data_IF_031799539041
#
_entry.id   IF_031799539041
#
_cell.length_a   1.000
_cell.length_b   1.000
_cell.length_c   1.000
_cell.angle_alpha   90.00
_cell.angle_beta   90.00
_cell.angle_gamma   90.00
#
_symmetry.space_group_name_H-M   'P 1'
#
loop_
_entity.id
_entity.type
_entity.pdbx_description
1 polymer ?
#
# COMPACT_ATOMS: atom_id res chain seq x y z
N UNK A 1 -12.20 -10.89 -2.90
CA UNK A 1 -12.17 -9.53 -1.66
C UNK A 1 -12.58 -8.18 -2.70
N UNK A 2 -13.29 -7.62 -2.29
CA UNK A 2 -13.15 -6.37 -3.43
C UNK A 2 -11.77 -5.54 -3.14
N UNK A 3 -11.69 -5.53 -3.85
CA UNK A 3 -9.81 -4.66 -4.64
C UNK A 3 -10.54 -3.25 -4.90
N UNK A 4 -11.62 -2.99 -4.82
CA UNK A 4 -12.14 -1.30 -4.98
C UNK A 4 -12.45 -1.10 -3.75
N UNK A 5 -12.52 0.42 -3.38
CA UNK A 5 -12.90 1.11 -2.04
C UNK A 5 -13.76 2.44 -2.68
N UNK A 6 -14.72 2.75 -2.28
CA UNK A 6 -15.76 3.78 -2.30
C UNK A 6 -15.93 4.21 -0.64
N UNK A 7 -15.80 5.37 -0.64
CA UNK A 7 -16.19 6.32 0.31
C UNK A 7 -17.03 7.40 0.23
N UNK A 8 -18.26 7.35 0.50
CA UNK A 8 -18.77 9.08 0.24
C UNK A 8 -18.85 9.55 1.56
N UNK A 9 -19.45 11.28 1.00
CA UNK A 9 -19.48 12.06 2.08
C UNK A 9 -20.33 11.50 3.21
N UNK A 10 -19.83 11.47 4.55
CA UNK A 10 -20.94 11.24 5.91
C UNK A 10 -20.46 9.22 5.71
N UNK A 11 -19.59 8.88 5.39
CA UNK A 11 -19.28 7.54 5.83
C UNK A 11 -18.02 6.74 6.11
N UNK A 12 -17.95 6.13 6.67
CA UNK A 12 -16.63 5.73 6.99
C UNK A 12 -16.56 4.12 6.08
N UNK A 13 -14.92 3.82 6.34
CA UNK A 13 -14.31 2.99 6.28
C UNK A 13 -13.66 1.79 6.65
N UNK A 14 -13.25 2.41 7.18
CA UNK A 14 -12.15 1.29 8.00
C UNK A 14 -11.23 1.75 9.58
N UNK A 15 -11.61 0.98 10.39
CA UNK A 15 -10.67 1.89 11.83
C UNK A 15 -9.06 1.54 11.85
N UNK A 16 -8.65 2.24 12.72
CA UNK A 16 -6.91 1.94 12.94
C UNK A 16 -6.61 0.06 12.98
N UNK A 17 -6.01 -0.22 11.90
CA UNK A 17 -5.26 -1.57 12.26
C UNK A 17 -4.28 -1.56 11.51
N UNK A 18 -3.41 -2.91 11.53
CA UNK A 18 -2.45 -3.46 10.88
C UNK A 18 -2.80 -4.76 10.02
N UNK A 19 -2.34 -5.34 8.82
CA UNK A 19 -3.05 -6.53 8.37
C UNK A 19 -2.54 -7.83 9.30
N UNK A 20 -1.24 -7.63 10.13
CA UNK A 20 -0.63 -8.66 10.66
C UNK A 20 -1.74 -8.82 11.63
N UNK A 21 -2.94 -8.23 12.30
CA UNK A 21 -3.91 -8.62 13.25
C UNK A 21 -4.86 -9.32 13.00
N UNK A 22 -5.22 -9.01 11.53
CA UNK A 22 -5.76 -10.01 10.31
C UNK A 22 -4.99 -11.49 9.96
N UNK A 23 -3.99 -12.03 10.50
CA UNK A 23 -2.95 -13.29 9.88
C UNK A 23 -2.56 -12.71 8.47
N UNK A 24 -2.53 -11.28 8.39
CA UNK A 24 -1.61 -11.48 7.08
C UNK A 24 0.21 -11.56 7.55
N UNK A 25 0.62 -12.10 6.42
CA UNK A 25 2.19 -11.91 6.31
C UNK A 25 3.05 -10.41 6.90
N UNK A 26 4.01 -10.46 7.41
CA UNK A 26 5.15 -9.39 7.01
C UNK A 26 5.15 -9.20 5.80
N UNK A 27 5.50 -10.00 5.06
CA UNK A 27 5.54 -9.92 3.57
C UNK A 27 4.86 -9.44 2.85
N UNK A 28 3.78 -8.87 2.94
CA UNK A 28 2.70 -7.93 2.43
C UNK A 28 2.99 -6.78 2.35
N UNK A 29 2.88 -6.30 0.84
CA UNK A 29 3.40 -4.85 0.88
C UNK A 29 1.92 -4.02 0.22
N UNK A 30 1.34 -3.05 0.64
CA UNK A 30 0.15 -2.47 0.61
C UNK A 30 0.01 -0.93 -0.49
N UNK A 31 -0.73 -1.67 -1.82
CA UNK A 31 -0.42 -0.34 -2.53
C UNK A 31 -2.11 0.34 -2.44
N UNK A 32 -1.77 2.09 -2.29
CA UNK A 32 -3.48 2.62 -2.58
C UNK A 32 -3.38 3.72 -3.43
N UNK A 33 -4.29 3.41 -4.26
CA UNK A 33 -4.17 4.24 -5.93
C UNK A 33 -5.72 5.03 -6.11
N UNK A 34 -5.65 5.91 -5.57
CA UNK A 34 -6.62 6.87 -5.64
C UNK A 34 -7.29 6.93 -6.92
N UNK A 35 -8.50 6.65 -7.32
CA UNK A 35 -9.07 7.31 -8.68
C UNK A 35 -9.68 8.52 -8.45
N UNK A 36 -9.89 9.08 -7.40
CA UNK A 36 -10.41 10.66 -7.46
C UNK A 36 -9.28 11.06 -6.03
N UNK A 37 -9.42 12.79 -6.38
CA UNK A 37 -8.70 13.28 -5.42
C UNK A 37 -8.73 13.01 -4.09
N UNK A 38 -7.89 12.82 -3.58
CA UNK A 38 -8.28 12.43 -1.78
C UNK A 38 -7.00 13.10 -0.80
N UNK A 39 -7.75 13.96 0.03
CA UNK A 39 -7.43 15.26 0.59
C UNK A 39 -7.81 15.31 2.25
N UNK A 40 -7.61 15.34 3.24
CA UNK A 40 -8.26 15.98 4.48
C UNK A 40 -8.69 14.04 4.76
N UNK A 41 -9.82 14.30 5.19
CA UNK A 41 -10.37 13.37 6.17
C UNK A 41 -10.98 12.38 5.29
N UNK A 42 -11.06 12.60 3.90
CA UNK A 42 -11.64 11.43 2.90
C UNK A 42 -9.91 10.69 2.39
N UNK A 43 -8.59 10.91 2.92
CA UNK A 43 -7.50 10.36 2.46
C UNK A 43 -7.45 9.18 3.54
N UNK A 44 -6.65 8.33 3.17
CA UNK A 44 -5.94 7.09 3.87
C UNK A 44 -5.30 7.24 5.02
N UNK A 45 -5.00 7.41 5.77
CA UNK A 45 -3.91 7.71 7.03
C UNK A 45 -3.14 6.44 7.25
N UNK A 46 -1.78 6.63 7.41
CA UNK A 46 -0.87 5.49 7.80
C UNK A 46 0.04 6.06 8.56
N UNK A 47 0.68 5.60 9.31
CA UNK A 47 2.35 6.21 10.38
C UNK A 47 3.26 5.75 9.69
N UNK A 48 4.47 6.74 10.17
CA UNK A 48 5.75 6.53 8.92
C UNK A 48 6.33 5.28 9.24
N UNK A 49 6.23 4.29 10.43
CA UNK A 49 7.07 3.11 10.98
C UNK A 49 6.45 2.74 12.11
N UNK A 50 6.59 1.17 12.16
CA UNK A 50 5.75 0.72 13.10
C UNK A 50 5.78 1.46 14.74
N UNK A 51 4.62 1.67 15.29
CA UNK A 51 4.32 2.11 16.39
C UNK A 51 4.98 3.72 16.63
N UNK A 52 4.85 4.82 15.22
CA UNK A 52 5.30 5.65 15.80
C UNK A 52 3.88 6.99 15.98
N UNK A 53 3.16 6.52 15.57
CA UNK A 53 1.85 7.18 15.58
C UNK A 53 2.04 8.61 15.28
N UNK A 54 2.66 8.91 14.16
CA UNK A 54 2.77 10.12 13.22
C UNK A 54 1.75 9.35 12.15
N UNK A 55 0.67 10.33 12.33
CA UNK A 55 -0.17 9.83 11.33
C UNK A 55 -0.16 10.86 9.97
N UNK A 56 0.14 10.16 8.73
CA UNK A 56 0.24 11.08 7.38
C UNK A 56 -0.92 10.50 6.47
N UNK A 57 -1.66 11.64 5.76
CA UNK A 57 -2.64 11.46 5.04
C UNK A 57 -1.76 10.88 3.59
N UNK A 58 -2.34 9.74 3.04
CA UNK A 58 -1.32 9.58 1.83
C UNK A 58 -2.50 10.54 0.38
N UNK A 59 -2.10 11.68 0.40
CA UNK A 59 -2.81 13.00 -0.17
C UNK A 59 -2.39 13.08 -2.13
N UNK A 60 -4.12 12.98 -2.54
CA UNK A 60 -3.47 12.59 -4.30
C UNK A 60 -4.33 13.58 -5.55
N UNK A 61 -3.79 14.88 -5.54
CA UNK A 61 -4.51 15.84 -6.07
C UNK A 61 -5.21 15.32 -7.21
N UNK A 62 -4.53 14.79 -7.94
CA UNK A 62 -4.92 13.85 -9.23
C UNK A 62 -4.64 12.53 -9.42
N UNK A 63 -5.88 12.03 -10.51
CA UNK A 63 -5.61 10.74 -10.87
C UNK A 63 -4.11 9.61 -11.28
N UNK A 64 -3.75 8.41 -10.79
CA UNK A 64 -2.95 7.69 -11.48
C UNK A 64 -1.61 8.31 -10.47
N UNK A 65 -1.20 9.06 -9.59
CA UNK A 65 -0.61 9.09 -7.99
C UNK A 65 -1.19 7.63 -7.00
N UNK A 66 -0.27 6.86 -6.83
CA UNK A 66 -0.69 6.14 -5.94
C UNK A 66 0.81 6.29 -5.07
N UNK A 67 0.35 5.01 -3.94
CA UNK A 67 1.19 4.88 -2.64
C UNK A 67 1.49 3.50 -2.43
N UNK A 68 3.00 2.95 -2.12
CA UNK A 68 3.35 2.01 -1.37
C UNK A 68 3.44 1.83 -0.20
N UNK A 69 3.24 1.17 0.58
CA UNK A 69 3.37 0.97 2.30
C UNK A 69 3.31 -0.26 3.20
N UNK A 70 3.95 0.28 3.81
CA UNK A 70 4.16 -1.41 4.70
C UNK A 70 2.34 -1.80 5.77
N UNK A 71 1.48 -1.56 5.54
CA UNK A 71 0.75 -1.90 6.20
C UNK A 71 0.38 -2.88 6.48
N UNK A 72 1.61 -4.26 6.06
CA UNK A 72 1.58 -5.23 7.42
C UNK A 72 1.64 -5.05 8.83
N UNK A 73 2.49 -4.46 9.14
CA UNK A 73 3.18 -3.48 10.23
C UNK A 73 2.94 -2.41 10.65
N UNK A 74 2.53 -1.54 9.81
CA UNK A 74 2.22 -0.42 9.82
C UNK A 74 0.86 -0.04 10.05
N UNK A 75 0.12 0.89 11.27
CA UNK A 75 -0.93 1.39 11.48
C UNK A 75 -1.61 1.91 10.65
N UNK A 76 -2.84 1.91 9.74
CA UNK A 76 -3.92 2.14 8.91
C UNK A 76 -5.18 2.77 9.00
N UNK A 77 -5.84 3.72 8.53
CA UNK A 77 -7.45 4.08 8.87
C UNK A 77 -7.58 4.86 8.18
N UNK A 78 -9.21 4.64 7.65
CA UNK A 78 -9.76 5.74 6.91
C UNK A 78 -10.31 6.81 8.34
N UNK A 79 -10.57 8.10 7.99
CA UNK A 79 -11.53 8.66 8.66
C UNK A 79 -12.64 8.50 8.58
N UNK A 80 -14.20 9.35 9.24
CA UNK A 80 -15.36 9.84 8.21
C UNK A 80 -14.76 10.88 7.33
N UNK A 81 -15.42 10.51 5.72
CA UNK A 81 -15.36 10.85 5.23
C UNK A 81 -16.35 12.87 4.89
N UNK A 82 -15.78 13.95 5.88
CA UNK A 82 -16.37 15.11 5.89
C UNK A 82 -15.96 15.79 4.66
N UNK A 83 -15.26 15.74 3.86
CA UNK A 83 -15.50 16.21 2.47
C UNK A 83 -16.26 16.22 1.50
N UNK A 84 -16.53 17.05 0.43
CA UNK A 84 -17.75 16.92 -0.89
C UNK A 84 -17.20 15.79 -1.66
N UNK A 85 -16.13 15.44 -1.46
CA UNK A 85 -15.20 14.46 -2.62
C UNK A 85 -15.81 13.08 -2.12
N UNK A 86 -16.05 12.07 -2.44
CA UNK A 86 -16.57 10.32 -2.58
C UNK A 86 -15.16 10.00 -2.94
N UNK A 87 -14.54 9.41 -1.93
CA UNK A 87 -12.88 8.18 -2.12
C UNK A 87 -13.14 7.28 -3.21
N UNK A 88 -12.94 7.54 -4.19
CA UNK A 88 -12.36 5.99 -5.17
C UNK A 88 -11.09 5.41 -4.81
N UNK A 89 -10.51 3.95 -4.57
CA UNK A 89 -9.34 4.11 -4.82
C UNK A 89 -9.49 2.38 -4.95
N UNK A 90 -8.08 2.03 -5.45
CA UNK A 90 -8.15 0.24 -5.76
C UNK A 90 -7.14 0.46 -5.09
N UNK A 91 -7.14 -0.61 -3.82
CA UNK A 91 -6.77 -1.28 -2.26
C UNK A 91 -6.27 -3.00 -2.37
N UNK A 92 -4.84 -2.93 -3.30
CA UNK A 92 -4.30 -4.23 -3.34
C UNK A 92 -2.87 -4.63 -2.01
N UNK A 93 -2.70 -6.12 -1.84
CA UNK A 93 -2.02 -6.48 -1.17
C UNK A 93 -0.71 -7.24 -2.65
N UNK A 94 0.30 -7.07 -2.81
CA UNK A 94 1.18 -7.98 -3.36
C UNK A 94 1.90 -8.92 -1.70
N UNK A 95 1.93 -10.04 -1.83
CA UNK A 95 2.21 -10.90 -1.02
C UNK A 95 3.73 -11.58 -1.42
N UNK A 96 4.83 -11.03 -0.98
CA UNK A 96 6.36 -11.96 -1.26
C UNK A 96 6.30 -13.09 -0.26
N UNK A 97 6.49 -13.90 -1.23
CA UNK A 97 6.49 -15.18 -0.72
C UNK A 97 7.94 -15.98 -1.58
N UNK A 98 8.62 -16.68 -0.86
CA UNK A 98 10.14 -17.71 -1.38
C UNK A 98 9.21 -18.70 -1.96
N UNK A 99 9.60 -18.97 -3.54
CA UNK A 99 9.68 -20.12 -4.31
C UNK A 99 10.37 -21.21 -3.90
N UNK A 100 9.94 -22.09 -3.22
CA UNK A 100 10.31 -23.37 -2.80
C UNK A 100 11.05 -24.18 -3.78
N UNK A 101 10.56 -24.14 -5.28
CA UNK A 101 11.42 -24.35 -6.44
C UNK A 101 12.95 -24.26 -6.40
N UNK A 102 13.81 -24.61 -5.50
CA UNK A 102 15.17 -25.51 -5.99
C UNK A 102 14.93 -26.89 -5.44
N UNK A 103 14.58 -27.43 -6.64
CA UNK A 103 14.44 -28.82 -7.09
C UNK A 103 16.03 -29.89 -6.40
N UNK A 104 15.85 -29.98 -4.86
CA UNK A 104 16.45 -31.19 -4.55
C UNK A 104 16.14 -32.37 -4.60
N UNK A 105 15.54 -33.03 -5.56
CA UNK A 105 15.31 -34.40 -5.52
C UNK A 105 15.61 -35.38 -4.24
N UNK A 106 15.13 -35.36 -3.60
CA UNK A 106 15.21 -36.04 -2.54
C UNK A 106 14.54 -36.14 -1.70
N UNK A 107 13.48 -37.95 -2.17
CA UNK A 107 12.21 -37.89 -1.60
C UNK A 107 11.94 -38.59 -0.56
N UNK A 108 11.50 -38.07 0.45
CA UNK A 108 11.34 -38.69 1.88
C UNK A 108 9.45 -38.08 2.11
N UNK A 109 8.72 -38.83 2.45
CA UNK A 109 7.32 -38.46 3.23
C UNK A 109 7.30 -37.76 4.23
N UNK A 110 7.30 -36.57 4.10
CA UNK A 110 7.01 -35.59 5.39
C UNK A 110 5.63 -35.13 5.56
N UNK A 111 5.32 -35.62 6.34
CA UNK A 111 3.51 -35.29 6.60
C UNK A 111 3.21 -33.78 5.77
N UNK A 112 2.45 -33.53 5.47
CA UNK A 112 1.47 -32.04 5.47
C UNK A 112 2.18 -30.96 6.40
N UNK A 113 3.65 -30.00 6.09
CA UNK A 113 4.07 -29.23 7.10
C UNK A 113 3.17 -28.12 6.81
N UNK A 114 3.02 -27.37 7.79
CA UNK A 114 2.25 -25.74 7.78
C UNK A 114 3.40 -25.00 7.50
N UNK A 115 4.40 -25.06 6.83
CA UNK A 115 5.80 -24.67 6.59
C UNK A 115 5.70 -24.28 5.40
N UNK A 116 4.88 -24.55 4.23
CA UNK A 116 5.32 -24.43 2.66
C UNK A 116 4.44 -23.21 2.68
N UNK A 117 3.92 -22.73 3.59
CA UNK A 117 3.27 -21.22 3.39
C UNK A 117 3.93 -19.98 3.88
N UNK A 118 5.31 -20.93 4.13
CA UNK A 118 6.39 -19.33 4.65
C UNK A 118 6.05 -18.17 3.74
N UNK A 119 5.40 -17.85 3.86
CA UNK A 119 5.10 -15.98 3.60
C UNK A 119 6.10 -15.65 4.34
N UNK A 120 7.28 -15.20 3.74
CA UNK A 120 8.38 -14.52 4.30
C UNK A 120 8.53 -14.40 5.85
N UNK A 121 9.02 -15.45 6.63
CA UNK A 121 9.21 -14.85 7.72
C UNK A 121 9.85 -13.50 8.10
N UNK A 122 9.96 -13.04 9.21
CA UNK A 122 10.22 -11.83 9.59
C UNK A 122 12.01 -11.81 9.92
N UNK A 123 12.40 -12.53 9.67
CA UNK A 123 14.01 -13.06 9.52
C UNK A 123 14.69 -13.06 8.46
N UNK A 124 13.81 -12.99 7.24
CA UNK A 124 14.27 -13.17 6.03
C UNK A 124 14.00 -11.80 5.28
N UNK A 125 13.08 -11.59 5.87
CA UNK A 125 12.86 -10.10 5.45
C UNK A 125 13.43 -9.10 6.12
N UNK A 126 14.71 -8.98 6.39
CA UNK A 126 15.86 -7.98 6.55
C UNK A 126 15.92 -7.06 4.91
N UNK A 127 14.59 -6.11 4.90
CA UNK A 127 14.70 -5.77 4.29
C UNK A 127 15.36 -3.73 4.27
N UNK A 128 15.50 -3.37 3.24
CA UNK A 128 15.47 -1.79 3.04
C UNK A 128 14.45 -1.05 4.82
N UNK A 129 13.12 -1.67 4.70
CA UNK A 129 12.57 -1.29 5.65
C UNK A 129 13.13 -1.37 7.72
N UNK A 130 13.50 -2.83 7.99
CA UNK A 130 14.10 -2.84 8.85
C UNK A 130 15.93 -2.17 8.64
N UNK A 131 16.50 -1.76 8.22
CA UNK A 131 18.18 -1.64 7.98
C UNK A 131 17.72 0.23 7.65
N UNK A 132 17.18 0.73 7.35
CA UNK A 132 16.90 1.92 7.00
C UNK A 132 16.15 3.24 7.99
N UNK A 133 15.57 3.10 8.85
CA UNK A 133 15.01 3.64 10.11
C UNK A 133 13.70 3.99 8.90
N UNK A 134 13.12 5.24 9.28
CA UNK A 134 11.83 5.68 9.11
C UNK A 134 11.87 6.51 7.37
N UNK A 135 11.27 5.51 6.46
CA UNK A 135 11.09 5.91 5.31
C UNK A 135 10.48 5.01 4.16
N UNK A 136 9.57 4.57 4.44
CA UNK A 136 7.76 5.55 3.94
C UNK A 136 7.66 5.87 2.81
N UNK A 137 6.58 5.68 2.28
CA UNK A 137 5.67 5.41 0.72
C UNK A 137 6.02 5.85 -0.28
N UNK A 138 6.73 5.16 -1.35
CA UNK A 138 6.93 5.12 -2.22
C UNK A 138 5.46 6.02 -3.18
N UNK A 139 5.87 7.25 -3.83
CA UNK A 139 4.95 7.77 -4.69
C UNK A 139 5.06 7.07 -5.80
N UNK A 140 4.12 6.23 -6.87
CA UNK A 140 4.31 5.34 -7.78
C UNK A 140 3.01 6.09 -8.76
N UNK A 141 3.53 6.76 -9.67
CA UNK A 141 2.94 7.04 -10.64
C UNK A 141 2.39 5.68 -11.82
N UNK A 142 1.30 5.93 -12.13
CA UNK A 142 0.23 5.23 -12.48
C UNK A 142 -0.42 5.62 -14.00
N UNK A 143 0.18 5.76 -14.80
CA UNK A 143 -0.83 6.46 -15.91
C UNK A 143 -1.88 5.87 -16.57
N UNK A 144 -2.43 6.04 -16.62
CA UNK A 144 -3.91 5.63 -16.94
C UNK A 144 -4.93 6.07 -18.23
N UNK A 145 -4.53 5.76 -18.97
CA UNK A 145 -5.09 6.00 -20.87
C UNK A 145 -3.95 6.94 -21.55
N UNK A 146 -3.42 6.95 -22.21
CA UNK A 146 -2.86 7.89 -23.25
C UNK A 146 -4.24 8.67 -23.74
N UNK A 147 -3.98 9.71 -23.56
CA UNK A 147 -4.99 10.94 -24.07
C UNK A 147 -4.28 11.39 -25.55
N UNK A 148 -4.38 10.41 -26.38
CA UNK A 148 -4.12 10.89 -27.89
C UNK A 148 -4.68 11.50 -28.50
N UNK A 149 -5.38 12.74 -29.29
CA UNK A 149 -6.00 12.70 -30.51
C UNK A 149 -5.48 11.93 -30.83
N UNK A 150 -6.66 11.44 -32.01
CA UNK A 150 -7.38 10.29 -32.80
C UNK A 150 -6.79 10.88 -34.13
N UNK A 151 -5.40 11.10 -34.26
CA UNK A 151 -4.45 10.65 -35.43
C UNK A 151 -3.16 11.48 -34.89
N UNK A 152 -2.38 10.52 -34.65
CA UNK A 152 -0.33 10.38 -34.56
C UNK A 152 -0.13 9.24 -34.02
N UNK A 153 0.67 8.41 -34.81
CA UNK A 153 1.57 7.65 -34.08
C UNK A 153 1.56 6.33 -33.09
N UNK A 154 0.90 4.99 -32.87
CA UNK A 154 0.89 4.35 -32.25
C UNK A 154 2.52 3.61 -32.36
N UNK A 155 3.25 4.69 -31.76
CA UNK A 155 4.56 3.79 -31.53
C UNK A 155 4.50 2.81 -30.55
N UNK A 156 5.19 1.57 -30.52
CA UNK A 156 4.77 0.15 -29.94
C UNK A 156 5.10 -0.06 -28.67
N UNK A 157 5.54 1.17 -28.38
CA UNK A 157 6.14 1.80 -26.59
C UNK A 157 5.04 2.24 -25.71
N UNK A 158 3.80 1.68 -26.00
CA UNK A 158 2.82 1.96 -24.77
C UNK A 158 3.11 0.57 -23.85
N UNK A 159 4.29 0.56 -22.70
CA UNK A 159 4.28 -0.05 -21.72
C UNK A 159 3.84 0.83 -20.97
N UNK A 160 3.17 -0.12 -19.60
CA UNK A 160 3.04 0.69 -18.16
C UNK A 160 4.51 1.03 -17.53
N UNK A 161 4.76 2.34 -17.70
CA UNK A 161 5.47 2.53 -16.64
C UNK A 161 5.36 2.99 -15.56
N UNK A 162 5.58 2.26 -14.79
CA UNK A 162 5.86 2.64 -13.45
C UNK A 162 7.18 3.14 -13.22
N UNK A 163 7.37 4.29 -12.66
CA UNK A 163 8.37 5.28 -12.11
C UNK A 163 8.27 5.35 -10.83
N UNK A 164 9.48 5.05 -10.35
CA UNK A 164 9.69 5.63 -8.61
C UNK A 164 10.25 6.58 -8.77
N UNK A 165 9.84 7.38 -7.90
CA UNK A 165 10.52 9.21 -7.90
C UNK A 165 11.34 9.00 -6.59
N UNK A 166 12.52 9.06 -6.96
CA UNK A 166 13.85 8.62 -5.83
C UNK A 166 13.91 9.62 -4.58
N UNK A 167 13.04 10.73 -4.27
CA UNK A 167 13.67 11.95 -4.05
C UNK A 167 11.84 12.60 -3.10
N UNK A 168 11.73 11.44 -2.87
CA UNK A 168 10.47 12.11 -1.79
C UNK A 168 10.89 12.41 0.13
N UNK A 169 10.31 13.29 0.34
CA UNK A 169 10.52 13.54 1.92
C UNK A 169 9.18 13.14 1.84
N UNK A 170 9.17 12.66 3.60
CA UNK A 170 7.56 11.99 3.82
C UNK A 170 6.64 13.57 3.94
N UNK A 171 5.64 12.72 3.67
CA UNK A 171 4.89 14.05 3.54
C UNK A 171 4.71 14.20 5.43
N UNK A 172 3.83 15.94 5.21
CA UNK A 172 4.16 16.46 6.87
C UNK A 172 2.70 15.65 7.44
N UNK A 173 3.21 14.84 9.23
CA UNK A 173 2.32 14.34 9.49
C UNK A 173 1.24 14.67 9.95
N UNK A 174 -0.20 14.83 9.89
CA UNK A 174 -1.51 15.61 10.60
C UNK A 174 -1.82 16.01 11.74
N UNK A 175 -1.12 16.60 12.44
CA UNK A 175 -0.96 17.06 13.83
C UNK A 175 -2.16 17.69 14.46
N UNK A 176 -3.49 17.17 13.52
CA UNK A 176 -5.00 17.45 14.01
C UNK A 176 -5.32 16.40 14.25
N UNK A 177 -5.01 14.91 13.64
CA UNK A 177 -5.45 13.63 13.86
C UNK A 177 -4.33 13.22 15.40
N UNK A 178 -4.86 13.31 16.10
CA UNK A 178 -4.26 13.74 17.97
C UNK A 178 -4.92 12.78 19.03
N UNK A 179 -4.62 11.40 19.05
CA UNK A 179 -4.80 10.50 19.92
C UNK A 179 -4.18 9.32 19.46
N UNK A 180 -3.13 8.72 20.62
CA UNK A 180 -2.74 7.21 20.57
C UNK A 180 -4.13 6.39 20.78
N UNK A 181 -4.15 5.09 19.45
CA UNK A 181 -4.92 4.30 19.06
C UNK A 181 -4.68 2.78 19.87
N UNK A 182 -3.62 3.52 20.94
CA UNK A 182 -3.34 2.17 21.84
C UNK A 182 -4.41 2.29 23.22
#
# INVERSE_FOLDING_TARGET
EDWHRIVRPGEFSIGPHCDVVYGHSVGNINFHVPLTSVYGTNALYTESYPDKEDWHPLTAENVGIGYIFDGARCLHFSLENTTDTTRVSLDFRIAISLDDDCDDDDGQDAKGDATKDTLCTPTILKDRFEESGPGYYDNVIVRIGGGGTPESDISNDDSFVVKLEPEHRLLDPDKRVGFPFK
#
